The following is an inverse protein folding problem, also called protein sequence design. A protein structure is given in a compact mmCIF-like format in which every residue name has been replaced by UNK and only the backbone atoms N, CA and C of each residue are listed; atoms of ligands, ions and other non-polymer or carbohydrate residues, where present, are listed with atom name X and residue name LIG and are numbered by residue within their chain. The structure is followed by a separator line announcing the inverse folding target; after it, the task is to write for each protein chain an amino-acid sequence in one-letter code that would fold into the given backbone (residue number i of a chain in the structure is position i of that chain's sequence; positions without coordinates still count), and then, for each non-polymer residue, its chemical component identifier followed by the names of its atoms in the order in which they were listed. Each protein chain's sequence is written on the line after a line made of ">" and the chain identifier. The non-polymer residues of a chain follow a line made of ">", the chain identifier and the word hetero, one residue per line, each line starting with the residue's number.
data_IF_025629638683
#
_entry.id   IF_025629638683
#
_cell.length_a   1.000
_cell.length_b   1.000
_cell.length_c   1.000
_cell.angle_alpha   90.00
_cell.angle_beta   90.00
_cell.angle_gamma   90.00
#
_symmetry.space_group_name_H-M   'P 1'
#
loop_
_entity.id
_entity.type
_entity.pdbx_description
1 polymer ?
#
# COMPACT_ATOMS: atom_id res chain seq x y z
N UNK A 1 -6.28 -0.31 -8.59
CA UNK A 1 -5.19 0.12 -7.54
C UNK A 1 -3.95 -1.00 -8.06
N UNK A 2 -2.83 -0.69 -7.36
CA UNK A 2 -1.74 -1.63 -7.19
C UNK A 2 -1.43 -1.86 -6.47
N UNK A 3 -1.01 -3.29 -6.14
CA UNK A 3 -0.59 -3.99 -4.88
C UNK A 3 0.45 -4.36 -4.40
N UNK A 4 0.83 -3.86 -3.11
CA UNK A 4 2.13 -4.43 -2.80
C UNK A 4 1.92 -5.12 -1.12
N UNK A 5 3.11 -5.78 -1.10
CA UNK A 5 3.34 -6.83 0.23
C UNK A 5 5.01 -6.38 0.62
N UNK A 6 4.68 -6.03 1.86
CA UNK A 6 5.43 -5.81 2.42
C UNK A 6 5.77 -7.05 4.08
N UNK A 7 7.29 -7.77 3.83
CA UNK A 7 7.00 -8.75 4.68
C UNK A 7 7.88 -8.76 6.18
N UNK A 8 7.65 -9.29 7.08
CA UNK A 8 8.71 -9.06 7.92
C UNK A 8 8.93 -10.34 7.96
N UNK A 9 10.99 -10.53 8.53
CA UNK A 9 12.01 -11.59 8.33
C UNK A 9 10.95 -12.98 8.75
N UNK A 10 10.87 -13.82 7.82
CA UNK A 10 10.00 -15.40 7.82
C UNK A 10 8.55 -15.10 8.16
N UNK A 11 7.85 -13.66 7.92
CA UNK A 11 5.95 -13.96 7.98
C UNK A 11 6.23 -14.36 6.36
N UNK A 12 5.26 -14.64 5.78
CA UNK A 12 4.43 -15.59 4.76
C UNK A 12 2.64 -14.64 4.80
N UNK A 13 2.12 -14.60 3.27
CA UNK A 13 1.16 -14.33 3.28
C UNK A 13 0.26 -15.75 2.31
N UNK A 14 -0.86 -15.91 2.41
CA UNK A 14 -1.22 -16.76 1.76
C UNK A 14 -2.67 -16.64 0.71
N UNK A 15 -3.35 -17.13 -0.08
CA UNK A 15 -4.35 -16.67 -1.25
C UNK A 15 -5.92 -16.02 -0.19
N UNK A 16 -6.26 -16.77 1.14
CA UNK A 16 -7.09 -15.86 1.83
C UNK A 16 -6.75 -14.43 2.37
N UNK A 17 -5.27 -14.48 3.03
CA UNK A 17 -4.99 -13.27 3.20
C UNK A 17 -4.95 -12.32 2.51
N UNK A 18 -4.52 -12.28 0.85
CA UNK A 18 -4.48 -11.48 0.15
C UNK A 18 -6.16 -11.15 -0.57
N UNK A 19 -7.27 -12.18 -0.19
CA UNK A 19 -8.39 -11.76 -0.68
C UNK A 19 -9.08 -10.88 0.41
N UNK A 20 -8.59 -11.00 1.40
CA UNK A 20 -9.48 -10.47 2.88
C UNK A 20 -9.07 -9.23 2.61
N UNK A 21 -7.91 -8.72 2.41
CA UNK A 21 -6.81 -7.33 2.34
C UNK A 21 -7.62 -6.58 1.47
N UNK A 22 -7.78 -7.41 0.32
CA UNK A 22 -8.55 -7.12 -0.90
C UNK A 22 -10.12 -6.88 -0.79
N UNK A 23 -10.60 -7.18 -0.03
CA UNK A 23 -12.07 -7.08 0.38
C UNK A 23 -12.02 -5.36 1.13
N UNK A 24 -11.43 -5.40 1.93
CA UNK A 24 -11.35 -4.21 2.70
C UNK A 24 -10.85 -3.26 1.80
N UNK A 25 -9.54 -3.07 1.66
CA UNK A 25 -8.94 -2.28 0.23
C UNK A 25 -10.01 -2.00 -0.76
N UNK A 26 -10.94 -2.52 -1.34
CA UNK A 26 -12.27 -2.22 -2.28
C UNK A 26 -13.05 -1.74 -1.58
N UNK A 27 -13.53 -1.87 -0.49
CA UNK A 27 -14.32 -0.92 0.57
C UNK A 27 -13.80 0.39 0.47
N UNK A 28 -12.51 0.27 1.09
CA UNK A 28 -12.07 1.88 1.46
C UNK A 28 -12.08 2.46 0.10
N UNK A 29 -11.67 1.59 -0.88
CA UNK A 29 -11.64 2.35 -2.66
C UNK A 29 -13.02 2.88 -2.89
N UNK A 30 -13.67 2.12 -2.89
CA UNK A 30 -15.11 2.24 -2.92
C UNK A 30 -15.94 3.99 -2.37
N UNK A 31 -15.58 4.09 -1.27
CA UNK A 31 -15.54 5.29 -0.33
C UNK A 31 -14.70 6.10 -1.14
N UNK A 32 -13.71 5.72 -1.26
CA UNK A 32 -12.68 6.97 -1.72
C UNK A 32 -13.24 7.85 -3.24
N UNK A 33 -13.72 7.03 -3.64
CA UNK A 33 -14.54 7.48 -5.31
C UNK A 33 -15.60 8.42 -5.31
N UNK A 34 -16.07 7.75 -4.34
CA UNK A 34 -17.29 8.36 -3.62
C UNK A 34 -17.27 9.71 -3.53
N UNK A 35 -16.06 9.87 -2.36
CA UNK A 35 -15.31 11.10 -2.19
C UNK A 35 -14.55 11.95 -3.35
N UNK A 36 -14.08 11.43 -4.52
CA UNK A 36 -13.53 12.32 -5.81
C UNK A 36 -12.54 11.80 -5.63
N UNK A 37 -12.20 10.49 -5.39
CA UNK A 37 -11.06 9.86 -5.98
C UNK A 37 -10.10 9.90 -7.62
N UNK A 38 -9.47 10.00 -8.55
CA UNK A 38 -9.18 9.69 -9.56
C UNK A 38 -9.66 8.32 -10.60
N UNK A 39 -10.21 7.74 -9.36
CA UNK A 39 -9.74 6.01 -9.49
C UNK A 39 -8.99 4.95 -10.05
N UNK A 40 -7.29 5.87 -8.98
CA UNK A 40 -5.73 5.00 -9.24
C UNK A 40 -5.74 5.11 -7.62
N UNK A 41 -4.79 4.04 -7.47
CA UNK A 41 -4.43 3.84 -5.90
C UNK A 41 -3.68 2.92 -5.88
N UNK A 42 -3.11 2.72 -4.76
CA UNK A 42 -2.15 1.40 -4.03
C UNK A 42 -2.52 1.07 -2.79
N UNK A 43 -2.28 -0.44 -2.86
CA UNK A 43 -3.00 -0.79 -1.43
C UNK A 43 -1.85 -1.69 -1.00
N UNK A 44 -1.28 -1.66 0.37
CA UNK A 44 0.14 -2.38 0.95
C UNK A 44 -0.55 -2.85 2.22
N UNK A 45 -0.14 -4.13 1.72
CA UNK A 45 -0.59 -5.79 2.87
C UNK A 45 0.48 -5.49 3.17
N UNK A 46 1.28 -4.97 4.87
CA UNK A 46 1.96 -5.30 5.57
C UNK A 46 2.16 -6.42 6.90
N UNK A 47 2.64 -7.31 6.81
CA UNK A 47 3.16 -8.51 7.94
C UNK A 47 4.27 -7.82 8.40
N UNK A 48 4.04 -7.29 10.11
CA UNK A 48 5.18 -7.01 10.90
C UNK A 48 5.14 -7.76 11.51
N UNK A 49 6.45 -8.14 12.19
CA UNK A 49 6.57 -8.76 13.86
C UNK A 49 5.04 -8.43 14.68
N UNK A 50 4.84 -7.16 14.94
CA UNK A 50 3.95 -6.91 15.74
C UNK A 50 2.49 -7.20 15.60
N UNK A 51 2.08 -7.16 13.81
CA UNK A 51 0.83 -7.44 13.54
C UNK A 51 0.26 -7.30 11.93
N UNK A 52 -0.72 -6.88 11.70
CA UNK A 52 -0.79 -6.73 10.38
C UNK A 52 -1.61 -6.01 9.65
N UNK A 53 -0.83 -4.90 9.15
CA UNK A 53 -1.17 -3.33 8.53
C UNK A 53 -1.44 -3.20 6.83
N UNK A 54 -2.70 -2.54 6.51
CA UNK A 54 -3.57 -2.13 5.47
C UNK A 54 -3.44 -0.61 4.79
N UNK A 55 -2.73 -0.55 4.49
CA UNK A 55 -2.53 0.72 3.97
C UNK A 55 -3.31 0.86 2.43
N UNK A 56 -3.80 2.05 2.59
CA UNK A 56 -4.85 2.44 1.28
C UNK A 56 -4.58 3.73 0.84
N UNK A 57 -3.72 3.75 -0.34
CA UNK A 57 -3.87 5.17 -0.56
C UNK A 57 -4.46 5.38 -1.70
N UNK A 58 -5.31 6.54 -2.52
CA UNK A 58 -6.31 6.85 -3.54
C UNK A 58 -5.71 8.29 -3.88
N UNK A 59 -5.40 8.08 -5.08
CA UNK A 59 -5.12 9.55 -5.48
C UNK A 59 -6.79 10.24 -5.64
N UNK A 60 -6.36 11.73 -5.43
CA UNK A 60 -7.55 12.50 -5.57
C UNK A 60 -7.62 13.86 -6.89
N UNK A 61 -8.76 14.63 -7.59
CA UNK A 61 -8.50 15.18 -8.71
C UNK A 61 -7.65 16.51 -8.40
N UNK A 62 -7.69 16.75 -7.50
CA UNK A 62 -6.91 18.31 -6.85
C UNK A 62 -5.71 17.97 -6.46
N UNK A 63 -4.77 16.71 -6.90
CA UNK A 63 -3.43 16.70 -6.41
C UNK A 63 -3.39 16.32 -5.48
N UNK A 64 -4.30 15.55 -4.05
CA UNK A 64 -4.38 15.15 -2.98
C UNK A 64 -4.19 13.49 -3.21
N UNK A 65 -3.85 13.33 -1.76
CA UNK A 65 -3.88 12.04 -1.86
C UNK A 65 -4.66 11.60 -0.37
N UNK A 66 -5.87 10.57 -0.46
CA UNK A 66 -6.54 9.90 0.83
C UNK A 66 -5.58 8.92 1.30
N UNK A 67 -5.28 8.84 2.63
CA UNK A 67 -4.64 8.26 2.82
C UNK A 67 -5.66 7.02 4.66
N UNK A 68 -5.76 6.23 4.24
CA UNK A 68 -6.15 5.06 4.90
C UNK A 68 -5.60 3.80 5.45
N UNK A 69 -5.25 3.63 6.83
CA UNK A 69 -4.43 3.04 7.25
C UNK A 69 -5.72 2.07 7.90
N UNK A 70 -5.30 0.24 8.13
CA UNK A 70 -6.04 -0.37 8.90
C UNK A 70 -4.82 -1.77 9.80
N UNK A 71 -5.29 -1.71 10.99
CA UNK A 71 -4.67 -3.20 11.43
C UNK A 71 -5.01 -3.61 12.03
N UNK A 72 -4.56 -5.05 12.42
CA UNK A 72 -5.44 -6.35 13.86
C UNK A 72 -3.99 -6.89 13.50
N UNK A 73 -4.10 -8.07 14.32
CA UNK A 73 -3.17 -9.25 14.85
C UNK A 73 -3.24 -10.31 13.50
N UNK A 74 -4.56 -10.02 12.79
CA UNK A 74 -4.61 -10.76 11.57
C UNK A 74 -5.37 -9.80 10.28
N UNK A 75 -5.11 -10.62 8.89
CA UNK A 75 -5.85 -10.03 8.24
C UNK A 75 -7.92 -9.61 8.38
N UNK A 76 -7.93 -10.77 9.03
CA UNK A 76 -9.52 -11.17 9.53
C UNK A 76 -9.72 -9.74 10.42
N UNK A 77 -8.96 -9.33 11.52
CA UNK A 77 -9.12 -8.11 12.52
C UNK A 77 -8.64 -6.85 11.83
N UNK A 78 -8.68 -6.80 10.54
CA UNK A 78 -8.48 -5.65 10.54
C UNK A 78 -9.34 -4.44 10.70
N UNK A 79 -8.77 -3.32 11.59
CA UNK A 79 -9.54 -1.91 11.92
C UNK A 79 -8.81 -0.68 11.50
N UNK A 80 -10.13 0.36 11.10
CA UNK A 80 -9.07 1.83 11.14
C UNK A 80 -8.09 2.16 12.45
N UNK A 81 -7.19 2.15 11.73
CA UNK A 81 -5.85 2.54 12.85
C UNK A 81 -6.09 4.11 13.56
N UNK A 82 -5.43 3.92 14.80
CA UNK A 82 -6.02 5.30 15.48
C UNK A 82 -5.86 6.48 15.01
N UNK A 83 -5.80 7.42 15.38
CA UNK A 83 -5.97 8.68 14.73
C UNK A 83 -4.64 9.44 15.08
N UNK A 84 -4.12 10.21 14.15
CA UNK A 84 -2.32 10.27 13.80
C UNK A 84 -1.23 9.36 13.85
N UNK A 85 -2.05 7.84 13.42
CA UNK A 85 -0.63 6.54 13.40
C UNK A 85 -0.74 6.78 11.23
N UNK A 86 0.81 7.09 11.45
CA UNK A 86 0.88 7.43 10.07
C UNK A 86 1.46 5.95 9.39
N UNK A 87 2.11 5.85 8.30
CA UNK A 87 2.66 4.69 7.58
C UNK A 87 4.08 4.52 8.39
N UNK A 88 4.44 2.99 8.03
CA UNK A 88 5.64 2.90 8.53
C UNK A 88 6.50 3.20 7.66
N UNK A 89 8.08 3.18 8.25
CA UNK A 89 9.35 3.76 6.99
C UNK A 89 9.25 2.61 6.28
N UNK A 90 8.97 1.43 6.25
CA UNK A 90 8.65 0.36 4.80
C UNK A 90 7.53 0.64 3.63
N UNK A 91 6.99 1.08 4.66
CA UNK A 91 5.34 1.17 3.74
C UNK A 91 5.47 2.44 3.06
N UNK A 92 6.24 3.60 3.59
CA UNK A 92 6.68 4.57 3.14
C UNK A 92 7.59 4.95 1.74
N UNK A 93 8.31 3.56 1.22
CA UNK A 93 9.07 3.29 0.57
C UNK A 93 8.26 3.25 -0.55
N UNK A 94 7.60 2.13 -0.25
CA UNK A 94 6.32 1.90 -1.52
C UNK A 94 5.06 3.24 -2.08
N UNK A 95 4.65 4.40 -0.76
CA UNK A 95 4.46 5.07 -0.84
C UNK A 95 5.39 6.49 -1.77
N UNK A 96 6.49 6.30 -1.44
CA UNK A 96 7.25 7.17 -2.81
C UNK A 96 7.31 6.66 -3.74
N UNK A 97 7.78 5.50 -3.96
CA UNK A 97 7.92 5.43 -5.40
C UNK A 97 6.64 5.59 -6.31
N UNK A 98 5.44 5.01 -5.73
CA UNK A 98 4.06 5.22 -6.25
C UNK A 98 3.24 6.63 -6.41
N UNK A 99 4.15 7.32 -5.87
CA UNK A 99 3.95 8.91 -5.67
C UNK A 99 4.88 9.43 -7.11
N UNK A 100 5.72 8.98 -7.04
CA UNK A 100 6.83 9.38 -8.30
C UNK A 100 6.23 8.78 -9.62
N UNK A 101 5.91 7.69 -9.72
CA UNK A 101 5.69 6.60 -10.50
C UNK A 101 3.77 7.52 -10.98
N UNK A 102 2.91 8.16 -10.34
CA UNK A 102 2.02 8.71 -10.58
C UNK A 102 2.25 10.01 -11.23
N UNK A 103 3.53 10.66 -10.54
CA UNK A 103 3.86 12.27 -11.19
C UNK A 103 4.05 11.47 -12.89
N UNK A 104 5.20 10.65 -12.95
CA UNK A 104 5.73 10.75 -14.09
C UNK A 104 4.46 9.86 -15.53
N UNK A 105 3.84 9.19 -15.27
CA UNK A 105 3.12 8.25 -15.86
C UNK A 105 1.58 9.27 -15.97
N UNK A 106 1.00 9.54 -14.73
CA UNK A 106 -0.41 9.83 -14.80
C UNK A 106 -0.52 11.68 -14.71
N UNK A 107 0.80 12.46 -13.96
CA UNK A 107 0.46 13.88 -14.60
C UNK A 107 1.12 14.43 -15.41
N UNK A 108 2.29 14.32 -16.26
CA UNK A 108 2.81 14.70 -17.00
C UNK A 108 1.81 14.94 -18.44
N UNK A 109 2.60 14.85 -19.54
CA UNK A 109 2.54 15.47 -20.85
C UNK A 109 1.10 14.65 -21.67
N UNK A 110 0.84 12.91 -21.25
CA UNK A 110 0.33 12.27 -21.69
C UNK A 110 -0.18 11.02 -20.37
N UNK A 111 -1.41 11.06 -20.10
CA UNK A 111 -1.68 10.10 -19.73
C UNK A 111 -1.66 8.48 -19.65
N UNK A 112 -0.74 7.59 -19.21
CA UNK A 112 -0.43 6.86 -19.70
C UNK A 112 -0.45 5.42 -18.33
N UNK A 113 -1.58 4.74 -17.81
CA UNK A 113 -2.20 4.05 -17.07
C UNK A 113 -1.11 3.12 -16.98
N UNK A 114 -1.14 2.11 -17.70
CA UNK A 114 -0.33 0.88 -18.47
C UNK A 114 1.26 1.16 -17.60
N UNK A 115 1.62 1.71 -18.48
CA UNK A 115 2.84 2.59 -17.61
C UNK A 115 2.95 2.58 -15.89
N UNK A 116 1.87 3.09 -15.83
CA UNK A 116 2.18 3.43 -14.02
C UNK A 116 1.91 1.97 -13.53
N UNK A 117 0.95 1.22 -14.18
CA UNK A 117 0.78 -0.09 -13.34
C UNK A 117 2.22 -1.00 -13.43
N UNK A 118 2.69 -1.02 -14.56
CA UNK A 118 3.92 -1.88 -14.72
C UNK A 118 5.56 -1.52 -14.49
N UNK A 119 5.00 0.16 -13.95
CA UNK A 119 6.08 0.61 -13.04
C UNK A 119 6.60 0.51 -11.41
N UNK A 120 6.65 -0.97 -10.70
CA UNK A 120 6.26 -1.54 -9.85
C UNK A 120 7.91 -1.56 -8.56
N UNK A 121 7.55 -1.20 -7.45
CA UNK A 121 8.55 -1.36 -6.63
C UNK A 121 8.80 -3.03 -6.26
N UNK A 122 9.60 -3.45 -6.46
CA UNK A 122 10.11 -5.21 -5.95
C UNK A 122 10.26 -5.11 -4.52
N UNK A 123 9.10 -5.30 -3.64
CA UNK A 123 8.66 -5.39 -2.24
C UNK A 123 8.96 -6.62 -1.66
N UNK A 124 9.90 -7.75 -2.45
CA UNK A 124 10.22 -9.06 -2.11
C UNK A 124 11.57 -8.85 -0.68
N UNK A 125 11.75 -9.46 -0.04
CA UNK A 125 12.67 -9.60 0.60
C UNK A 125 14.12 -9.92 0.08
N UNK A 126 14.66 -8.90 -0.14
CA UNK A 126 16.44 -8.82 -0.76
C UNK A 126 16.77 -9.31 0.43
N UNK A 127 17.99 -10.02 0.43
CA UNK A 127 19.09 -10.93 0.84
C UNK A 127 19.92 -10.01 1.00
N UNK A 128 20.00 -9.04 1.86
CA UNK A 128 21.42 -8.41 2.68
C UNK A 128 22.16 -8.88 3.49
N UNK A 129 23.41 -9.45 2.89
CA UNK A 129 24.55 -9.60 3.57
C UNK A 129 25.24 -8.83 4.30
N UNK A 130 24.78 -7.59 4.61
CA UNK A 130 25.97 -6.34 5.23
C UNK A 130 25.17 -6.04 5.50
N UNK A 131 23.83 -6.14 6.10
CA UNK A 131 23.38 -5.04 7.22
C UNK A 131 22.90 -5.59 8.13
N UNK A 132 22.91 -4.38 9.43
CA UNK A 132 22.70 -4.34 11.11
C UNK A 132 21.01 -4.83 10.90
N UNK A 133 20.82 -6.15 11.39
CA UNK A 133 19.13 -6.54 11.81
C UNK A 133 18.47 -5.67 11.52
N UNK A 134 17.62 -5.07 10.85
CA UNK A 134 16.42 -4.45 11.07
C UNK A 134 15.40 -5.64 11.49
N UNK A 135 15.12 -5.25 12.73
CA UNK A 135 13.57 -5.78 13.41
C UNK A 135 12.63 -5.36 12.86
N UNK A 136 12.18 -5.94 11.62
CA UNK A 136 10.55 -5.90 11.13
C UNK A 136 10.00 -6.92 11.81
#
# INVERSE_FOLDING_TARGET
>A
MKPYIVTARGRQWDDQMVDTARITATRQFEFDDAMGSAGLGVVVLHLSDDGVYLVVQSWAKDFQSRLSIFSGIDVGDLRPAPIGAGPTVWEQEVLSHERAAYVQHILSAEVDVDAWLDDALDTRPQVRYDGIPSGT
#
